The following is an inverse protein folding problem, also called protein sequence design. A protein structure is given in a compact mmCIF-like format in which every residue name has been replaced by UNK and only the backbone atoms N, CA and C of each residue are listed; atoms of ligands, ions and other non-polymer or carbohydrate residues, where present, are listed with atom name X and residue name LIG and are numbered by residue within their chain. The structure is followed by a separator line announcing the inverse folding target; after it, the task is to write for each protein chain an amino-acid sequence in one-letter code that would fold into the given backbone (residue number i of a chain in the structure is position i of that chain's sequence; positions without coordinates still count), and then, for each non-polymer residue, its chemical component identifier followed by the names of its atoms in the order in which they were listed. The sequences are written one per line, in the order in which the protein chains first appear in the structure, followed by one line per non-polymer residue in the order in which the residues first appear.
data_IF_715205304741
#
_entry.id   IF_715205304741
#
_cell.length_a   1.000
_cell.length_b   1.000
_cell.length_c   1.000
_cell.angle_alpha   90.00
_cell.angle_beta   90.00
_cell.angle_gamma   90.00
#
_symmetry.space_group_name_H-M   'P 1'
#
loop_
_entity.id
_entity.type
_entity.pdbx_description
1 polymer ?
#
# COMPACT_ATOMS: atom_id res chain seq x y z
N UNK A 1 19.52 78.55 -6.51
CA UNK A 1 20.58 78.14 -5.91
C UNK A 1 20.13 76.60 -7.27
N UNK A 2 21.23 76.26 -7.15
CA UNK A 2 21.83 75.20 -8.62
C UNK A 2 21.06 74.19 -7.66
N UNK A 3 20.01 73.26 -7.84
CA UNK A 3 19.77 71.80 -7.45
C UNK A 3 20.71 70.84 -7.53
N UNK A 4 21.50 70.70 -6.55
CA UNK A 4 22.50 69.42 -6.43
C UNK A 4 21.95 68.06 -6.67
N UNK A 5 22.47 67.75 -8.45
CA UNK A 5 21.49 66.49 -8.66
C UNK A 5 21.59 65.23 -7.89
N UNK A 6 20.36 64.72 -7.75
CA UNK A 6 20.54 63.76 -7.08
C UNK A 6 20.47 62.58 -7.53
N UNK A 7 21.64 62.15 -7.64
CA UNK A 7 21.76 60.29 -8.09
C UNK A 7 20.94 59.50 -7.24
N UNK A 8 20.80 58.61 -8.80
CA UNK A 8 19.63 57.55 -8.97
C UNK A 8 20.13 56.33 -9.60
N UNK A 9 19.99 55.67 -8.59
CA UNK A 9 20.79 54.01 -8.80
C UNK A 9 19.65 53.24 -9.57
N UNK A 10 19.80 52.69 -10.85
CA UNK A 10 19.54 52.12 -11.62
C UNK A 10 20.07 51.12 -12.34
N UNK A 11 19.38 50.59 -13.17
CA UNK A 11 20.09 49.21 -14.08
C UNK A 11 19.97 49.22 -15.03
N UNK A 12 20.97 48.75 -15.78
CA UNK A 12 21.00 48.47 -17.21
C UNK A 12 21.48 47.43 -18.10
N UNK A 13 20.74 47.32 -19.37
CA UNK A 13 21.25 46.27 -20.09
C UNK A 13 22.17 46.49 -20.99
N UNK A 14 22.66 45.43 -21.69
CA UNK A 14 24.09 46.24 -23.05
C UNK A 14 24.28 44.77 -23.76
N UNK A 15 24.15 45.36 -25.18
CA UNK A 15 25.16 43.94 -25.33
C UNK A 15 26.26 43.29 -24.90
N UNK A 16 26.98 42.36 -25.49
CA UNK A 16 27.42 41.29 -24.85
C UNK A 16 29.20 41.95 -25.29
N UNK A 17 29.14 42.94 -25.94
CA UNK A 17 30.37 43.66 -26.26
C UNK A 17 30.63 45.35 -25.66
N UNK A 18 29.64 45.00 -24.60
CA UNK A 18 29.14 46.12 -23.92
C UNK A 18 28.63 47.45 -24.49
N UNK A 19 28.37 47.68 -26.11
CA UNK A 19 27.28 48.71 -26.50
C UNK A 19 26.04 48.79 -26.51
N UNK A 20 25.63 49.87 -26.31
CA UNK A 20 24.23 50.35 -26.66
C UNK A 20 23.90 51.65 -27.52
N UNK A 21 23.13 51.76 -28.54
CA UNK A 21 23.04 52.79 -29.03
C UNK A 21 23.97 53.71 -29.22
N UNK A 22 25.12 52.94 -30.25
CA UNK A 22 26.14 53.65 -30.83
C UNK A 22 27.50 54.03 -29.56
N UNK A 23 26.88 53.61 -28.39
CA UNK A 23 27.67 54.22 -27.62
C UNK A 23 28.95 52.79 -27.32
N UNK A 24 30.36 52.71 -26.71
CA UNK A 24 30.34 51.60 -26.05
C UNK A 24 30.89 52.18 -24.89
N UNK A 25 30.64 51.07 -23.75
CA UNK A 25 31.16 51.50 -22.51
C UNK A 25 31.76 50.82 -21.78
N UNK A 26 32.08 50.90 -20.55
CA UNK A 26 33.13 50.13 -19.73
C UNK A 26 32.67 50.67 -18.33
N UNK A 27 32.99 49.32 -17.80
CA UNK A 27 32.42 49.53 -16.09
C UNK A 27 33.12 50.11 -15.23
N UNK A 28 33.02 51.33 -14.37
CA UNK A 28 33.68 52.27 -13.78
C UNK A 28 33.52 53.57 -15.07
N UNK A 29 33.66 53.60 -15.68
CA UNK A 29 33.06 54.88 -16.37
C UNK A 29 32.07 55.62 -16.15
N UNK A 30 32.08 56.98 -16.40
CA UNK A 30 30.99 58.01 -16.26
C UNK A 30 30.94 58.81 -17.72
N UNK A 31 29.48 59.04 -18.41
CA UNK A 31 29.28 59.05 -19.85
C UNK A 31 28.52 60.72 -19.60
N UNK A 32 28.86 61.41 -20.52
CA UNK A 32 27.56 62.67 -20.68
C UNK A 32 27.08 62.33 -22.21
N UNK A 33 25.70 63.21 -22.37
CA UNK A 33 25.08 63.41 -23.04
C UNK A 33 24.61 64.87 -23.14
N UNK A 34 25.68 65.34 -24.71
CA UNK A 34 24.92 66.77 -25.16
C UNK A 34 23.31 66.91 -25.58
N UNK A 35 22.55 67.53 -25.21
CA UNK A 35 21.05 67.90 -25.63
C UNK A 35 20.22 67.58 -24.43
N UNK A 36 18.81 67.38 -25.58
CA UNK A 36 17.86 67.50 -24.42
C UNK A 36 17.49 66.03 -23.95
N UNK A 37 17.23 65.96 -22.65
CA UNK A 37 17.05 64.46 -21.91
C UNK A 37 15.83 64.08 -22.30
N UNK A 38 15.46 62.98 -22.77
CA UNK A 38 13.41 62.67 -23.13
C UNK A 38 13.92 61.35 -23.19
N UNK A 39 12.79 61.02 -22.46
CA UNK A 39 12.59 59.06 -21.85
C UNK A 39 11.95 58.66 -23.14
N UNK A 40 12.49 57.39 -23.46
CA UNK A 40 12.70 56.60 -24.38
C UNK A 40 13.08 57.40 -26.34
N UNK A 41 13.71 58.89 -26.16
CA UNK A 41 14.13 59.09 -27.67
C UNK A 41 15.61 59.31 -27.57
N UNK A 42 15.90 60.48 -25.91
CA UNK A 42 17.65 60.69 -26.02
C UNK A 42 17.71 60.65 -24.46
N UNK A 43 19.07 61.04 -24.48
CA UNK A 43 20.15 60.62 -23.39
C UNK A 43 20.75 59.20 -22.92
N UNK A 44 20.90 58.92 -21.68
CA UNK A 44 21.29 57.38 -21.24
C UNK A 44 20.13 56.49 -20.55
N UNK A 45 19.34 55.53 -21.33
CA UNK A 45 18.33 55.11 -20.69
C UNK A 45 18.83 54.00 -19.60
N UNK A 46 18.20 53.54 -18.58
CA UNK A 46 18.40 52.68 -17.47
C UNK A 46 16.85 52.53 -17.03
N UNK A 47 16.61 51.56 -16.05
CA UNK A 47 15.07 50.85 -15.08
C UNK A 47 15.30 51.12 -13.56
N UNK A 48 14.75 51.75 -13.13
CA UNK A 48 15.09 51.87 -11.45
C UNK A 48 14.89 49.96 -10.74
N UNK A 49 13.35 49.74 -11.12
CA UNK A 49 13.38 48.23 -11.24
C UNK A 49 14.21 47.43 -11.86
N UNK A 50 15.35 46.46 -11.09
CA UNK A 50 16.24 45.79 -11.89
C UNK A 50 15.14 44.62 -13.07
N UNK A 51 14.43 44.33 -12.58
CA UNK A 51 13.61 43.44 -13.56
C UNK A 51 13.57 44.07 -14.71
N UNK A 52 12.72 44.96 -15.08
CA UNK A 52 12.18 46.03 -15.91
C UNK A 52 13.23 45.72 -17.22
N UNK A 53 14.31 45.68 -16.92
CA UNK A 53 15.52 46.17 -17.96
C UNK A 53 15.17 44.72 -18.78
N UNK A 54 14.70 43.56 -18.34
CA UNK A 54 14.27 42.17 -18.61
C UNK A 54 13.28 42.41 -20.40
N UNK A 55 12.37 42.67 -19.89
CA UNK A 55 11.83 43.43 -21.03
C UNK A 55 12.56 44.22 -22.35
N UNK A 56 13.57 44.78 -22.22
CA UNK A 56 14.17 45.51 -23.11
C UNK A 56 16.01 44.96 -23.50
N UNK A 57 15.96 43.64 -22.95
CA UNK A 57 17.38 43.22 -23.22
C UNK A 57 17.13 41.07 -22.39
N UNK A 58 17.29 40.98 -23.27
CA UNK A 58 17.68 39.24 -23.04
C UNK A 58 18.40 38.59 -22.61
N UNK A 59 17.49 38.12 -21.23
CA UNK A 59 19.03 38.01 -20.37
C UNK A 59 19.98 37.07 -21.04
N UNK A 60 19.53 36.04 -21.91
CA UNK A 60 20.38 35.06 -22.58
C UNK A 60 21.60 35.55 -22.92
N UNK A 61 21.47 36.59 -23.49
CA UNK A 61 22.64 37.48 -24.41
C UNK A 61 22.86 38.65 -24.22
N UNK A 62 22.63 39.29 -23.04
CA UNK A 62 22.83 40.57 -22.83
C UNK A 62 23.76 40.51 -21.50
N UNK A 63 24.82 41.57 -21.21
CA UNK A 63 24.98 42.50 -19.49
C UNK A 63 23.82 43.09 -19.06
N UNK A 64 24.05 42.93 -17.68
CA UNK A 64 23.88 43.83 -17.32
C UNK A 64 24.63 44.31 -16.05
N UNK A 65 24.26 46.30 -15.64
CA UNK A 65 25.16 46.25 -14.52
C UNK A 65 24.13 47.82 -14.00
N UNK A 66 24.60 47.76 -12.38
CA UNK A 66 24.42 48.82 -11.49
C UNK A 66 24.62 50.20 -12.06
N UNK A 67 23.71 50.96 -12.48
CA UNK A 67 24.26 52.25 -13.02
C UNK A 67 23.93 53.33 -12.09
N UNK A 68 24.69 54.82 -11.94
CA UNK A 68 24.36 56.06 -11.43
C UNK A 68 23.83 57.00 -12.09
N UNK A 69 22.95 57.21 -12.01
CA UNK A 69 22.27 58.26 -13.41
C UNK A 69 22.28 59.69 -12.51
N UNK A 70 22.70 60.77 -13.09
CA UNK A 70 22.40 62.29 -12.65
C UNK A 70 22.31 63.02 -13.73
N UNK A 71 22.26 64.22 -13.49
CA UNK A 71 21.95 65.59 -14.62
C UNK A 71 20.76 65.60 -14.61
N UNK A 72 20.10 66.24 -15.76
CA UNK A 72 18.83 66.21 -16.20
C UNK A 72 17.97 65.09 -16.53
N UNK A 73 17.06 64.91 -15.52
CA UNK A 73 16.13 63.00 -16.35
C UNK A 73 14.90 63.33 -16.56
N UNK A 74 14.47 62.29 -16.96
CA UNK A 74 13.11 62.34 -17.74
C UNK A 74 12.88 60.50 -17.53
N UNK A 75 11.57 60.75 -16.93
CA UNK A 75 10.98 59.19 -16.61
C UNK A 75 9.76 58.82 -17.48
N UNK A 76 9.54 57.68 -17.79
CA UNK A 76 8.41 57.40 -18.54
C UNK A 76 7.10 57.09 -17.39
N UNK A 77 6.22 56.74 -18.07
CA UNK A 77 4.58 56.55 -17.41
C UNK A 77 4.41 55.14 -17.22
N UNK A 78 4.75 54.18 -17.91
CA UNK A 78 4.76 53.11 -17.93
C UNK A 78 5.22 51.98 -17.47
N UNK A 79 6.37 52.12 -17.02
CA UNK A 79 7.56 51.01 -16.52
C UNK A 79 8.64 52.29 -15.61
N UNK A 80 9.70 51.98 -15.42
CA UNK A 80 10.34 51.99 -14.17
C UNK A 80 11.59 53.12 -15.04
N UNK A 81 11.34 52.37 -16.55
CA UNK A 81 12.33 53.61 -17.26
C UNK A 81 12.69 54.71 -16.75
N UNK A 82 14.18 55.23 -16.90
CA UNK A 82 14.67 56.96 -16.83
C UNK A 82 15.76 56.98 -17.68
N UNK A 83 15.75 58.20 -18.15
CA UNK A 83 16.70 58.87 -19.19
C UNK A 83 17.13 59.35 -18.51
N UNK A 84 18.72 59.74 -18.50
CA UNK A 84 19.41 60.80 -17.68
C UNK A 84 20.77 61.45 -18.63
N UNK A 85 21.15 62.78 -18.49
CA UNK A 85 22.26 63.43 -19.40
C UNK A 85 23.37 62.85 -18.64
N UNK A 86 24.02 62.14 -17.85
CA UNK A 86 24.93 61.41 -17.23
C UNK A 86 24.61 59.99 -16.54
N UNK A 87 25.55 59.17 -16.94
CA UNK A 87 25.29 58.14 -16.55
C UNK A 87 27.16 57.05 -16.19
N UNK A 88 27.23 56.62 -15.27
CA UNK A 88 28.25 55.69 -14.72
C UNK A 88 27.60 54.72 -14.29
N UNK A 89 28.62 54.15 -15.01
CA UNK A 89 28.42 52.30 -14.92
C UNK A 89 29.58 51.51 -13.71
N UNK A 90 28.90 51.54 -13.25
CA UNK A 90 29.37 50.50 -11.63
C UNK A 90 29.88 49.21 -11.51
N UNK A 91 29.03 48.84 -11.99
CA UNK A 91 29.65 47.35 -11.94
C UNK A 91 28.61 46.14 -12.28
N UNK A 92 29.10 45.31 -13.25
CA UNK A 92 28.28 44.10 -13.72
C UNK A 92 27.87 43.28 -12.56
N UNK A 93 26.35 43.02 -12.97
CA UNK A 93 25.62 42.04 -12.14
C UNK A 93 25.39 41.03 -12.53
N UNK A 94 24.85 39.92 -12.00
CA UNK A 94 24.03 38.57 -12.80
C UNK A 94 23.40 38.44 -12.29
N UNK A 95 22.12 37.61 -13.07
CA UNK A 95 20.72 37.64 -12.78
C UNK A 95 20.55 36.85 -11.46
N UNK A 96 21.38 36.29 -10.61
CA UNK A 96 20.83 36.18 -8.95
C UNK A 96 20.93 37.17 -7.95
N UNK A 97 22.25 38.29 -8.42
CA UNK A 97 22.06 39.61 -7.71
C UNK A 97 21.31 40.00 -8.13
N UNK A 98 20.78 40.35 -9.44
CA UNK A 98 19.61 41.28 -10.20
C UNK A 98 18.36 40.84 -9.61
N UNK A 99 18.32 39.48 -9.23
CA UNK A 99 16.80 38.75 -8.67
C UNK A 99 16.86 39.50 -7.19
N UNK A 100 17.97 39.40 -6.69
CA UNK A 100 18.19 39.80 -4.79
C UNK A 100 18.09 41.15 -5.05
N UNK A 101 18.14 42.11 -5.99
CA UNK A 101 18.09 43.71 -5.45
C UNK A 101 16.07 44.22 -5.72
N UNK A 102 15.94 43.18 -6.80
CA UNK A 102 14.45 43.12 -7.20
C UNK A 102 14.01 43.42 -5.85
N UNK A 103 14.09 42.03 -5.14
CA UNK A 103 13.53 41.19 -4.07
C UNK A 103 13.40 42.86 -2.93
N UNK A 104 15.03 43.36 -2.73
CA UNK A 104 14.99 44.86 -1.68
C UNK A 104 14.32 45.46 -2.73
N UNK A 105 14.32 45.86 -3.40
CA UNK A 105 13.36 47.05 -4.02
C UNK A 105 12.22 46.51 -3.63
N UNK A 106 11.07 45.60 -4.15
CA UNK A 106 9.86 45.31 -3.34
C UNK A 106 10.00 45.77 -2.36
N UNK A 107 10.50 45.42 -1.52
CA UNK A 107 10.78 45.47 0.03
C UNK A 107 10.88 46.58 0.51
N UNK A 108 11.42 47.27 0.04
CA UNK A 108 11.56 49.06 0.67
C UNK A 108 10.38 49.84 -0.02
N UNK A 109 9.73 49.38 -1.58
CA UNK A 109 8.23 49.95 -1.28
C UNK A 109 7.31 49.29 -0.65
N UNK A 110 7.12 48.52 0.01
CA UNK A 110 6.06 47.61 1.16
C UNK A 110 5.73 48.94 2.54
N UNK A 111 5.08 49.23 2.62
CA UNK A 111 4.59 50.22 3.70
C UNK A 111 4.23 48.45 4.70
N UNK A 112 5.28 48.61 5.71
CA UNK A 112 5.10 47.52 6.51
C UNK A 112 4.19 47.49 8.07
N UNK A 113 4.16 48.79 8.12
CA UNK A 113 3.46 49.03 9.41
C UNK A 113 1.74 49.10 9.19
N UNK A 114 1.53 49.75 7.85
CA UNK A 114 0.14 49.24 7.60
C UNK A 114 0.06 48.00 7.06
N UNK A 115 1.06 46.90 7.07
CA UNK A 115 0.40 45.69 6.97
C UNK A 115 0.22 44.91 7.97
N UNK A 116 0.01 45.51 9.13
CA UNK A 116 -0.66 44.75 10.50
C UNK A 116 -2.33 44.58 10.44
N UNK A 117 -2.79 45.42 9.39
CA UNK A 117 -4.39 44.91 8.79
C UNK A 117 -4.51 43.77 8.02
N UNK A 118 -3.30 43.15 7.91
CA UNK A 118 -3.56 42.51 6.39
C UNK A 118 -3.28 40.64 7.56
N UNK A 119 -4.02 39.93 7.85
CA UNK A 119 -4.71 38.32 8.15
C UNK A 119 -3.38 37.63 9.70
N UNK A 120 -3.64 38.69 10.53
CA UNK A 120 -2.50 37.68 11.49
C UNK A 120 -3.24 38.09 13.07
N UNK A 121 -4.30 38.28 13.11
CA UNK A 121 -5.56 38.07 14.60
C UNK A 121 -6.15 36.79 14.56
N UNK A 122 -6.82 37.13 15.91
CA UNK A 122 -7.76 35.68 16.66
C UNK A 122 -8.42 34.92 15.35
N UNK A 123 -8.73 36.05 14.19
CA UNK A 123 -10.50 35.15 13.64
C UNK A 123 -10.23 36.17 12.62
N UNK A 124 -10.32 35.47 11.06
CA UNK A 124 -11.19 36.09 9.61
C UNK A 124 -11.49 34.96 9.05
N UNK A 125 -12.24 35.82 8.01
CA UNK A 125 -13.21 34.95 7.12
C UNK A 125 -12.69 34.04 6.01
N UNK A 126 -11.48 34.84 5.98
CA UNK A 126 -10.49 34.10 4.69
C UNK A 126 -9.27 33.41 5.12
N UNK A 127 -8.18 34.20 5.80
CA UNK A 127 -6.96 33.48 5.31
C UNK A 127 -6.32 34.12 6.73
N UNK A 128 -6.09 32.64 7.79
CA UNK A 128 -5.60 33.30 8.92
C UNK A 128 -4.67 32.09 9.74
N UNK A 129 -3.53 33.02 10.71
CA UNK A 129 -2.45 31.96 11.08
C UNK A 129 -2.95 31.84 12.82
N UNK A 130 -3.91 32.40 13.21
CA UNK A 130 -4.14 32.21 14.27
C UNK A 130 -5.59 31.59 14.95
N UNK A 131 -6.33 31.94 15.80
CA UNK A 131 -7.03 30.81 16.32
C UNK A 131 -7.91 29.64 15.52
N UNK A 132 -9.07 31.07 14.42
CA UNK A 132 -9.68 30.45 14.12
C UNK A 132 -10.08 31.39 12.40
N UNK A 133 -10.61 30.61 11.25
CA UNK A 133 -10.71 31.02 9.89
C UNK A 133 -12.00 30.51 9.52
N UNK A 134 -12.78 31.10 8.46
CA UNK A 134 -14.01 30.08 7.96
C UNK A 134 -13.27 29.36 6.38
N UNK A 135 -12.31 30.29 5.71
CA UNK A 135 -11.73 29.72 4.41
C UNK A 135 -10.39 28.92 4.86
N UNK A 136 -9.46 29.73 5.35
CA UNK A 136 -7.64 29.30 5.08
C UNK A 136 -7.21 29.10 6.50
N UNK A 137 -7.01 27.93 7.10
CA UNK A 137 -6.18 28.70 8.69
C UNK A 137 -4.81 27.85 8.56
N UNK A 138 -3.51 28.45 9.29
CA UNK A 138 -2.36 27.56 9.84
C UNK A 138 -2.24 26.97 11.48
N UNK A 139 -3.08 27.51 11.77
CA UNK A 139 -3.38 27.71 13.66
C UNK A 139 -4.61 26.38 13.97
N UNK A 140 -5.39 27.09 14.69
CA UNK A 140 -5.87 26.25 15.51
C UNK A 140 -7.20 25.49 14.73
N UNK A 141 -8.25 26.11 14.06
CA UNK A 141 -9.47 25.72 13.48
C UNK A 141 -9.53 26.68 12.69
N UNK A 142 -10.26 25.86 11.16
CA UNK A 142 -10.98 26.24 10.21
C UNK A 142 -12.16 25.79 9.71
N UNK A 143 -12.85 26.04 8.42
CA UNK A 143 -14.18 25.02 8.13
C UNK A 143 -13.64 24.18 6.83
N UNK A 144 -12.88 25.07 5.90
CA UNK A 144 -13.00 24.11 4.42
C UNK A 144 -11.65 23.84 4.88
N UNK A 145 -10.11 24.29 4.86
CA UNK A 145 -8.56 24.29 5.07
C UNK A 145 -7.97 24.38 6.21
N UNK A 146 -7.72 23.30 6.96
CA UNK A 146 -6.60 23.77 7.90
C UNK A 146 -5.21 22.96 7.65
N UNK A 147 -3.57 23.98 8.43
CA UNK A 147 -2.89 22.84 8.05
C UNK A 147 -2.23 22.68 9.08
N UNK A 148 -3.25 22.98 10.71
CA UNK A 148 -3.05 22.64 12.41
C UNK A 148 -3.93 21.69 12.98
N UNK A 149 -5.09 21.96 13.84
CA UNK A 149 -4.85 21.16 14.55
C UNK A 149 -6.54 20.64 14.21
N UNK A 150 -7.31 21.17 13.93
CA UNK A 150 -8.48 20.62 13.32
C UNK A 150 -9.38 21.65 12.04
N UNK A 151 -9.71 20.86 11.18
CA UNK A 151 -11.17 21.25 9.96
C UNK A 151 -12.23 20.45 10.20
N UNK A 152 -13.00 21.04 9.05
CA UNK A 152 -13.98 20.33 8.85
C UNK A 152 -14.20 19.60 7.72
N UNK A 153 -13.75 20.22 6.72
CA UNK A 153 -13.43 20.06 5.24
C UNK A 153 -11.79 19.23 5.27
N UNK A 154 -11.36 19.44 5.07
CA UNK A 154 -9.98 19.68 4.50
C UNK A 154 -8.62 19.66 5.82
N UNK A 155 -8.48 18.62 6.23
CA UNK A 155 -6.60 18.81 7.41
C UNK A 155 -5.57 18.37 6.59
N UNK A 156 -4.69 18.91 7.12
CA UNK A 156 -3.35 18.49 7.11
C UNK A 156 -2.40 17.49 8.42
N UNK A 157 -2.91 18.85 9.13
CA UNK A 157 -2.48 17.82 10.49
C UNK A 157 -2.97 17.26 11.73
N UNK A 158 -3.47 17.37 12.50
CA UNK A 158 -4.40 16.60 13.65
C UNK A 158 -5.46 16.15 13.57
N UNK A 159 -7.07 16.69 13.22
CA UNK A 159 -8.22 16.05 12.68
C UNK A 159 -8.73 16.97 11.80
N UNK A 160 -9.55 15.98 10.75
CA UNK A 160 -10.65 16.70 10.67
C UNK A 160 -11.69 15.39 10.43
N UNK A 161 -13.19 16.38 9.86
CA UNK A 161 -14.58 15.35 9.52
C UNK A 161 -14.17 15.05 8.16
N UNK A 162 -13.80 15.55 7.11
CA UNK A 162 -14.14 14.60 5.82
C UNK A 162 -12.74 14.32 5.42
N UNK A 163 -12.05 15.18 5.16
CA UNK A 163 -10.59 14.33 4.65
C UNK A 163 -9.29 14.90 5.66
N UNK A 164 -8.78 14.11 6.06
CA UNK A 164 -7.44 14.01 6.32
C UNK A 164 -6.02 13.71 5.86
N UNK A 165 -4.94 14.27 6.01
CA UNK A 165 -4.00 13.67 5.47
C UNK A 165 -2.75 13.15 6.97
N UNK A 166 -3.04 13.61 8.11
CA UNK A 166 -2.41 13.70 9.19
C UNK A 166 -2.90 12.51 9.83
N UNK A 167 -3.20 13.11 11.46
CA UNK A 167 -3.49 11.86 12.15
C UNK A 167 -4.85 11.32 12.36
N UNK A 168 -5.91 12.13 12.42
CA UNK A 168 -7.28 11.33 12.68
C UNK A 168 -8.64 11.86 11.57
N UNK A 169 -9.06 11.58 10.82
CA UNK A 169 -10.69 11.55 9.69
C UNK A 169 -11.56 10.97 10.37
N UNK A 170 -12.98 11.54 10.17
CA UNK A 170 -14.14 10.64 10.15
C UNK A 170 -14.16 9.99 8.67
N UNK A 171 -14.14 10.79 7.59
CA UNK A 171 -14.40 10.25 6.53
C UNK A 171 -12.98 9.24 6.34
N UNK A 172 -12.20 10.18 5.53
CA UNK A 172 -10.97 10.09 4.56
C UNK A 172 -10.14 10.35 4.80
N UNK A 173 -8.75 9.53 5.39
CA UNK A 173 -7.71 10.12 5.92
C UNK A 173 -6.59 9.45 5.05
N UNK A 174 -5.70 9.64 4.66
CA UNK A 174 -4.02 9.19 4.35
C UNK A 174 -2.86 8.65 5.56
N UNK A 175 -3.47 9.18 6.43
CA UNK A 175 -2.31 9.32 7.42
C UNK A 175 -2.55 8.10 8.61
N UNK A 176 -2.61 8.14 9.88
CA UNK A 176 -2.77 7.32 11.21
C UNK A 176 -4.27 6.61 10.94
N UNK A 177 -4.91 7.19 11.31
CA UNK A 177 -6.78 6.87 11.49
C UNK A 177 -8.19 7.25 10.89
N UNK A 178 -8.67 6.56 10.27
CA UNK A 178 -10.06 6.75 10.10
C UNK A 178 -11.32 6.21 10.54
N UNK A 179 -12.37 6.72 10.63
CA UNK A 179 -13.79 6.14 10.25
C UNK A 179 -14.23 5.08 9.70
N UNK A 180 -14.24 5.66 8.13
CA UNK A 180 -14.73 5.52 7.33
C UNK A 180 -13.78 4.81 6.19
N UNK A 181 -12.95 5.52 5.13
CA UNK A 181 -12.02 4.64 4.69
C UNK A 181 -10.41 5.23 4.93
N UNK A 182 -9.61 4.99 5.04
CA UNK A 182 -8.23 4.74 5.12
C UNK A 182 -7.16 4.09 4.21
N UNK A 183 -6.08 5.12 3.48
CA UNK A 183 -4.57 4.59 3.33
C UNK A 183 -3.65 4.12 4.15
N UNK A 184 -3.40 5.01 4.75
CA UNK A 184 -2.40 4.70 5.92
C UNK A 184 -2.37 3.46 6.80
N UNK A 185 -2.62 3.34 8.26
CA UNK A 185 -2.73 2.71 9.23
C UNK A 185 -3.68 1.80 9.93
N UNK A 186 -5.16 2.69 9.90
CA UNK A 186 -6.22 2.15 10.54
C UNK A 186 -7.45 2.74 10.18
N UNK A 187 -8.35 2.02 10.22
CA UNK A 187 -9.69 2.42 9.51
C UNK A 187 -10.42 1.32 10.16
N UNK A 188 -12.07 1.95 10.95
CA UNK A 188 -12.89 1.29 10.94
C UNK A 188 -13.24 0.54 10.18
N UNK A 189 -14.17 1.13 8.98
CA UNK A 189 -14.63 0.13 8.12
C UNK A 189 -13.84 -0.28 6.72
N UNK A 190 -12.99 0.47 6.01
CA UNK A 190 -12.28 0.45 4.60
C UNK A 190 -10.64 0.95 4.53
N UNK A 191 -9.76 0.17 4.61
CA UNK A 191 -8.39 0.59 4.51
C UNK A 191 -7.60 -0.01 3.74
N UNK A 192 -6.53 0.58 3.39
CA UNK A 192 -5.67 -0.63 1.98
C UNK A 192 -4.45 -0.19 2.64
N UNK A 193 -3.80 0.31 3.63
CA UNK A 193 -3.16 -0.14 4.48
C UNK A 193 -2.95 -0.67 5.68
N UNK A 194 -2.88 -0.83 7.21
CA UNK A 194 -1.92 -1.80 7.50
C UNK A 194 -3.01 -2.41 8.22
N UNK A 195 -4.37 -1.92 8.48
CA UNK A 195 -5.33 -2.46 9.74
C UNK A 195 -6.44 -1.77 9.63
N UNK A 196 -8.07 -2.56 9.45
CA UNK A 196 -8.96 -2.52 9.57
C UNK A 196 -10.00 -3.33 10.32
N UNK A 197 -10.97 -3.01 10.75
CA UNK A 197 -12.22 -3.94 11.70
C UNK A 197 -13.04 -4.47 10.70
N UNK A 198 -13.50 -4.00 9.33
CA UNK A 198 -14.36 -4.38 8.44
C UNK A 198 -13.84 -5.09 7.73
N UNK A 199 -12.93 -4.28 6.74
CA UNK A 199 -12.44 -4.42 5.52
C UNK A 199 -10.77 -3.70 5.04
N UNK A 200 -9.92 -4.63 4.64
CA UNK A 200 -8.97 -4.39 4.46
C UNK A 200 -8.26 -5.33 2.81
N UNK A 201 -7.59 -4.19 2.49
CA UNK A 201 -6.91 -4.88 0.80
C UNK A 201 -5.16 -4.84 1.06
N UNK A 202 -4.81 -4.02 2.69
CA UNK A 202 -3.13 -4.80 3.00
C UNK A 202 -2.60 -5.51 3.90
N UNK A 203 -2.63 -5.31 5.30
CA UNK A 203 -1.67 -6.30 5.88
C UNK A 203 -3.00 -6.48 6.62
N UNK A 204 -3.63 -6.58 7.37
CA UNK A 204 -4.46 -6.81 8.56
C UNK A 204 -5.94 -6.53 8.61
N UNK A 205 -6.76 -7.51 8.18
CA UNK A 205 -8.39 -7.31 9.29
C UNK A 205 -8.82 -8.04 10.23
N UNK A 206 -9.77 -7.37 10.74
CA UNK A 206 -10.83 -8.57 11.49
C UNK A 206 -12.06 -9.46 10.80
N UNK A 207 -12.31 -8.83 9.79
CA UNK A 207 -13.82 -9.07 8.94
C UNK A 207 -13.21 -9.99 7.97
N UNK A 208 -12.78 -8.51 6.59
CA UNK A 208 -12.00 -9.30 5.26
C UNK A 208 -11.17 -8.50 5.05
N UNK A 209 -10.50 -9.70 4.16
CA UNK A 209 -9.11 -8.83 4.06
C UNK A 209 -9.01 -9.98 2.49
N UNK A 210 -8.29 -8.96 1.90
CA UNK A 210 -7.70 -9.28 0.46
C UNK A 210 -6.42 -9.65 0.38
N UNK A 211 -5.70 -8.93 1.10
CA UNK A 211 -3.61 -9.02 1.36
C UNK A 211 -3.68 -10.14 2.36
N UNK A 212 -2.57 -9.94 3.55
CA UNK A 212 -1.59 -10.71 3.90
C UNK A 212 -2.86 -11.77 5.18
N UNK A 213 -3.18 -11.24 5.99
CA UNK A 213 -3.92 -11.88 7.04
C UNK A 213 -5.89 -11.28 7.35
N UNK A 214 -6.35 -11.92 7.75
CA UNK A 214 -7.60 -11.42 8.82
C UNK A 214 -8.36 -12.87 9.43
N UNK A 215 -8.85 -12.45 11.07
CA UNK A 215 -9.61 -13.27 11.96
C UNK A 215 -10.25 -13.78 10.98
N UNK A 216 -11.61 -13.19 10.30
CA UNK A 216 -12.60 -14.77 9.74
C UNK A 216 -12.32 -14.78 7.97
N UNK A 217 -12.27 -14.06 7.01
CA UNK A 217 -12.54 -13.89 6.00
C UNK A 217 -10.96 -13.36 5.01
N UNK A 218 -9.84 -14.37 4.37
CA UNK A 218 -9.41 -13.92 3.49
C UNK A 218 -9.56 -14.28 2.19
N UNK A 219 -8.53 -13.66 1.47
CA UNK A 219 -8.80 -14.11 0.05
C UNK A 219 -7.20 -14.62 -0.80
N UNK A 220 -6.03 -13.92 0.59
CA UNK A 220 -4.80 -13.45 0.17
C UNK A 220 -4.28 -14.68 1.18
N UNK A 221 -3.06 -14.20 2.09
CA UNK A 221 -2.62 -15.14 2.79
C UNK A 221 -2.78 -16.10 3.48
N UNK A 222 -3.19 -15.29 4.53
CA UNK A 222 -4.07 -16.30 5.75
C UNK A 222 -5.24 -15.79 6.67
N UNK A 223 -6.14 -17.15 6.99
CA UNK A 223 -6.67 -16.54 7.86
C UNK A 223 -7.08 -17.30 9.06
N UNK A 224 -7.29 -17.21 10.14
CA UNK A 224 -8.00 -17.86 11.06
C UNK A 224 -9.29 -18.58 10.65
N UNK A 225 -10.16 -18.06 10.28
CA UNK A 225 -11.39 -19.12 10.13
C UNK A 225 -11.79 -19.66 8.47
N UNK A 226 -12.12 -18.59 7.75
CA UNK A 226 -12.23 -18.75 6.35
C UNK A 226 -10.90 -18.77 5.43
N UNK A 227 -10.42 -19.06 4.39
CA UNK A 227 -9.20 -18.16 3.58
C UNK A 227 -10.08 -18.98 1.83
N UNK A 228 -9.75 -18.08 0.84
CA UNK A 228 -9.68 -18.69 -0.31
C UNK A 228 -8.61 -19.07 -1.05
N UNK A 229 -7.28 -18.55 -0.25
CA UNK A 229 -6.04 -18.11 -0.80
C UNK A 229 -4.91 -19.39 -0.35
N UNK A 230 -3.91 -18.64 0.70
CA UNK A 230 -3.01 -19.77 1.05
C UNK A 230 -3.04 -20.51 1.92
N UNK A 231 -3.45 -19.80 3.28
CA UNK A 231 -3.51 -20.86 4.40
C UNK A 231 -5.10 -20.46 5.42
N UNK A 232 -5.62 -21.43 5.85
CA UNK A 232 -6.53 -20.91 7.08
C UNK A 232 -6.56 -22.37 8.46
N UNK A 233 -6.92 -21.99 9.68
CA UNK A 233 -6.67 -22.63 10.62
C UNK A 233 -7.75 -23.68 10.22
N UNK A 234 -9.29 -23.30 10.28
CA UNK A 234 -10.18 -23.51 10.06
C UNK A 234 -10.76 -24.16 8.44
N UNK A 235 -11.25 -23.28 7.89
CA UNK A 235 -11.46 -23.91 6.66
C UNK A 235 -10.81 -23.13 5.18
N UNK A 236 -10.33 -23.78 4.24
CA UNK A 236 -9.48 -23.55 2.91
C UNK A 236 -10.11 -23.76 1.82
N UNK A 237 -10.17 -23.16 0.94
CA UNK A 237 -10.70 -23.73 -0.56
C UNK A 237 -9.49 -23.90 -1.41
N UNK A 238 -8.36 -22.88 -0.92
CA UNK A 238 -7.25 -22.69 -1.69
C UNK A 238 -5.88 -23.85 -1.48
N UNK A 239 -5.04 -23.98 -0.79
CA UNK A 239 -4.07 -24.22 -0.73
C UNK A 239 -3.41 -25.09 0.75
N UNK A 240 -3.64 -24.74 1.84
CA UNK A 240 -3.43 -25.33 3.17
C UNK A 240 -4.86 -25.20 3.81
N UNK A 241 -5.26 -26.01 4.86
CA UNK A 241 -5.76 -25.68 6.19
C UNK A 241 -5.72 -27.10 7.34
N UNK A 242 -5.58 -26.36 8.34
CA UNK A 242 -5.48 -27.01 9.41
C UNK A 242 -7.02 -28.23 9.68
N UNK A 243 -7.88 -28.06 9.72
CA UNK A 243 -9.11 -28.19 10.01
C UNK A 243 -9.72 -28.72 8.27
N UNK A 244 -10.46 -27.95 7.53
CA UNK A 244 -11.11 -28.46 6.59
C UNK A 244 -10.59 -28.19 5.03
N UNK A 245 -9.80 -28.53 4.08
CA UNK A 245 -9.77 -28.14 2.94
C UNK A 245 -10.65 -28.32 2.15
N UNK A 246 -11.05 -28.09 0.80
CA UNK A 246 -11.49 -28.48 -0.03
C UNK A 246 -10.77 -28.29 -1.34
N UNK A 247 -9.06 -27.93 -1.37
CA UNK A 247 -8.17 -27.37 -2.08
C UNK A 247 -7.18 -28.94 -2.21
N UNK A 248 -5.59 -27.93 -2.17
CA UNK A 248 -4.61 -29.04 -2.20
C UNK A 248 -4.30 -29.97 -0.76
N UNK A 249 -4.45 -29.34 0.49
CA UNK A 249 -4.22 -29.76 1.43
C UNK A 249 -4.66 -29.83 2.96
N UNK A 250 -4.74 -30.32 3.81
CA UNK A 250 -4.94 -30.21 5.04
C UNK A 250 -4.54 -31.93 6.45
N UNK A 251 -4.67 -30.79 7.46
CA UNK A 251 -4.44 -31.75 8.49
C UNK A 251 -5.71 -32.64 8.55
N UNK A 252 -6.95 -32.33 8.94
CA UNK A 252 -8.11 -32.83 9.52
C UNK A 252 -8.53 -33.59 8.16
N UNK A 253 -9.64 -32.68 7.47
CA UNK A 253 -10.48 -33.14 6.34
C UNK A 253 -9.99 -32.51 5.50
N UNK A 254 -9.80 -33.36 4.30
CA UNK A 254 -9.74 -32.32 3.15
C UNK A 254 -10.94 -33.26 1.76
N UNK A 255 -11.35 -32.69 0.99
CA UNK A 255 -12.34 -32.94 0.27
C UNK A 255 -11.46 -33.24 -1.67
N UNK A 256 -9.93 -32.95 -1.37
CA UNK A 256 -9.48 -32.41 -2.61
C UNK A 256 -8.35 -33.48 -2.56
N UNK A 257 -6.63 -32.81 -2.59
CA UNK A 257 -5.93 -33.81 -3.26
C UNK A 257 -5.26 -34.77 -1.75
N UNK A 258 -5.17 -34.04 -0.82
CA UNK A 258 -4.52 -34.49 0.43
C UNK A 258 -4.94 -34.36 2.08
N UNK A 259 -5.02 -35.09 2.52
CA UNK A 259 -4.84 -34.98 4.25
C UNK A 259 -4.32 -36.11 5.20
N UNK A 260 -4.27 -35.76 6.19
CA UNK A 260 -3.70 -36.58 7.13
C UNK A 260 -4.35 -37.47 7.65
N UNK A 261 -5.81 -37.07 8.00
CA UNK A 261 -6.66 -37.78 8.76
C UNK A 261 -7.83 -38.39 7.59
N UNK A 262 -8.89 -37.57 7.35
CA UNK A 262 -9.49 -38.19 7.01
C UNK A 262 -9.87 -37.28 5.39
N UNK A 263 -9.67 -37.95 4.42
CA UNK A 263 -9.99 -37.84 2.75
C UNK A 263 -11.10 -37.96 2.10
N UNK A 264 -11.94 -37.28 0.96
CA UNK A 264 -12.75 -38.07 0.37
C UNK A 264 -12.06 -37.48 -1.03
N UNK A 265 -11.34 -37.35 -1.27
CA UNK A 265 -10.89 -36.94 -2.99
C UNK A 265 -9.58 -38.03 -3.03
N UNK A 266 -8.75 -37.55 -3.11
CA UNK A 266 -7.14 -38.25 -3.62
C UNK A 266 -6.30 -39.65 -2.71
N UNK A 267 -5.88 -38.34 -1.81
CA UNK A 267 -4.91 -39.48 -0.61
C UNK A 267 -5.34 -39.17 0.51
N UNK A 268 -5.25 -39.89 1.56
CA UNK A 268 -5.25 -39.59 3.05
C UNK A 268 -3.87 -40.55 3.98
N UNK A 269 -3.94 -39.94 4.74
CA UNK A 269 -3.09 -41.23 5.56
C UNK A 269 -3.79 -41.93 6.80
N UNK A 270 -4.91 -41.90 7.61
CA UNK A 270 -5.80 -42.45 7.85
C UNK A 270 -6.91 -42.97 7.23
N UNK A 271 -7.92 -42.72 6.97
CA UNK A 271 -8.92 -42.74 6.80
C UNK A 271 -9.08 -42.06 5.18
N UNK A 272 -9.87 -42.80 3.97
CA UNK A 272 -9.64 -42.27 2.82
C UNK A 272 -11.20 -43.07 2.35
N UNK A 273 -12.02 -42.28 1.87
CA UNK A 273 -13.45 -42.25 0.94
C UNK A 273 -13.05 -42.77 -0.65
N UNK A 274 -12.25 -41.94 -1.00
CA UNK A 274 -11.63 -41.55 -2.32
C UNK A 274 -10.85 -42.76 -3.03
N UNK A 275 -9.76 -42.38 -3.24
CA UNK A 275 -8.58 -43.33 -4.09
C UNK A 275 -7.35 -44.15 -3.36
N UNK A 276 -6.69 -43.21 -2.28
CA UNK A 276 -5.60 -44.10 -1.39
C UNK A 276 -5.84 -43.44 0.14
N UNK A 277 -5.73 -44.81 0.82
CA UNK A 277 -5.20 -44.99 2.40
C UNK A 277 -4.43 -45.68 2.82
N UNK A 278 -3.46 -45.21 4.14
CA UNK A 278 -2.64 -46.10 4.41
C UNK A 278 -3.40 -46.96 5.68
N UNK A 279 -4.60 -46.58 6.87
CA UNK A 279 -5.18 -47.32 7.35
C UNK A 279 -6.62 -47.72 7.19
N UNK A 280 -7.29 -46.89 6.51
CA UNK A 280 -8.70 -47.38 6.24
C UNK A 280 -9.11 -46.97 5.42
N UNK A 281 -9.34 -47.57 3.79
CA UNK A 281 -9.93 -46.95 2.81
C UNK A 281 -11.02 -47.81 2.02
N UNK A 282 -12.38 -47.34 1.66
CA UNK A 282 -13.42 -47.74 1.23
C UNK A 282 -13.58 -47.62 -0.52
N UNK A 283 -12.63 -47.01 -1.23
CA UNK A 283 -12.32 -46.79 -2.59
C UNK A 283 -10.92 -48.22 -3.29
N UNK A 284 -10.16 -47.93 -3.97
CA UNK A 284 -9.75 -48.83 -4.96
C UNK A 284 -8.65 -49.77 -3.98
N UNK A 285 -7.86 -49.18 -3.44
CA UNK A 285 -6.43 -49.18 -2.89
C UNK A 285 -6.26 -48.92 -1.48
N UNK A 286 -6.49 -49.65 -0.59
CA UNK A 286 -5.20 -49.41 0.78
C UNK A 286 -4.83 -50.59 1.57
N UNK A 287 -3.74 -50.50 2.64
CA UNK A 287 -3.32 -51.26 3.27
C UNK A 287 -3.85 -51.36 4.50
N UNK A 288 -4.80 -51.56 4.82
CA UNK A 288 -5.68 -51.88 6.35
C UNK A 288 -5.17 -52.89 7.03
N UNK A 289 -4.73 -52.33 8.17
CA UNK A 289 -4.31 -53.45 9.75
C UNK A 289 -4.91 -53.13 10.11
N UNK A 290 -6.15 -53.95 10.77
CA UNK A 290 -6.53 -54.30 11.87
C UNK A 290 -6.25 -55.07 13.00
N UNK A 291 -5.79 -54.59 14.27
CA UNK A 291 -5.03 -55.23 15.19
C UNK A 291 -5.95 -54.92 16.63
N UNK A 292 -6.94 -55.54 16.62
CA UNK A 292 -7.87 -55.43 18.03
C UNK A 292 -9.10 -56.06 18.37
N UNK A 293 -9.49 -56.69 19.65
CA UNK A 293 -10.31 -57.22 19.98
C UNK A 293 -11.80 -57.11 19.30
N UNK A 294 -12.37 -58.13 18.60
CA UNK A 294 -13.82 -58.05 17.50
C UNK A 294 -13.44 -57.18 16.83
N UNK A 295 -12.29 -56.84 15.91
CA UNK A 295 -11.84 -56.37 15.00
C UNK A 295 -12.76 -57.01 13.61
N UNK A 296 -12.99 -55.61 12.72
CA UNK A 296 -13.96 -56.53 11.45
C UNK A 296 -13.45 -55.79 10.22
N UNK A 297 -12.79 -56.30 9.41
CA UNK A 297 -11.64 -56.20 7.88
C UNK A 297 -12.77 -56.65 6.94
N UNK A 298 -12.90 -55.01 6.17
CA UNK A 298 -14.24 -55.03 4.42
C UNK A 298 -12.90 -54.87 3.57
N UNK A 299 -13.13 -55.85 2.79
CA UNK A 299 -13.03 -55.07 1.04
C UNK A 299 -13.46 -55.23 0.35
N UNK A 300 -13.90 -54.19 -0.72
CA UNK A 300 -15.20 -54.42 -1.77
C UNK A 300 -13.87 -54.30 -3.06
N UNK A 301 -13.17 -54.01 -3.19
CA UNK A 301 -11.85 -54.02 -4.57
C UNK A 301 -11.42 -54.89 -4.97
N UNK A 302 -11.53 -54.94 -6.17
CA UNK A 302 -10.90 -55.99 -6.90
C UNK A 302 -9.48 -56.37 -6.66
N UNK A 303 -8.90 -57.95 -6.12
CA UNK A 303 -7.75 -58.17 -5.73
C UNK A 303 -6.96 -57.39 -4.60
N UNK A 304 -8.02 -56.69 -3.58
CA UNK A 304 -7.83 -56.83 -2.36
C UNK A 304 -7.80 -57.54 -1.29
N UNK A 305 -7.20 -57.18 -0.25
CA UNK A 305 -6.97 -58.05 0.95
C UNK A 305 -7.30 -57.99 2.04
N UNK A 306 -8.57 -58.11 2.97
CA UNK A 306 -8.94 -58.28 4.32
C UNK A 306 -8.20 -58.86 5.40
N UNK A 307 -7.50 -58.00 6.25
CA UNK A 307 -6.88 -58.61 6.64
C UNK A 307 -7.39 -58.44 9.03
N UNK A 308 -7.79 -59.55 9.41
CA UNK A 308 -8.09 -59.17 10.81
C UNK A 308 -7.40 -60.20 11.76
N UNK A 309 -6.85 -59.67 12.42
CA UNK A 309 -5.63 -60.18 13.67
C UNK A 309 -5.72 -60.37 15.29
N UNK A 310 -7.25 -60.06 15.28
CA UNK A 310 -7.99 -59.97 16.56
C UNK A 310 -8.42 -60.77 17.34
N UNK A 311 -8.55 -60.82 18.72
CA UNK A 311 -9.67 -61.90 19.26
C UNK A 311 -11.25 -61.86 18.81
N UNK A 312 -11.54 -63.11 18.32
CA UNK A 312 -12.85 -63.29 17.80
C UNK A 312 -12.70 -62.34 16.40
N UNK A 313 -11.72 -61.95 16.07
CA UNK A 313 -12.12 -60.89 14.78
C UNK A 313 -12.76 -61.36 13.65
N UNK A 314 -13.21 -61.02 12.46
CA UNK A 314 -14.03 -61.36 11.02
C UNK A 314 -13.51 -60.58 9.89
N UNK A 315 -13.14 -61.23 9.04
CA UNK A 315 -13.06 -61.03 7.24
C UNK A 315 -13.51 -60.78 6.37
N UNK A 316 -13.88 -59.60 5.39
CA UNK A 316 -14.92 -60.00 4.51
C UNK A 316 -13.99 -59.43 3.06
N UNK A 317 -14.01 -60.26 1.72
CA UNK A 317 -13.88 -59.46 0.31
C UNK A 317 -15.12 -59.99 -0.59
N UNK A 318 -14.60 -58.98 -1.47
CA UNK A 318 -15.41 -59.18 -2.64
C UNK A 318 -14.88 -60.29 -3.66
N UNK A 319 -15.25 -60.68 -4.25
CA UNK A 319 -15.13 -61.51 -6.03
C UNK A 319 -13.29 -60.87 -6.32
N UNK A 320 -12.90 -62.21 -6.70
CA UNK A 320 -10.82 -61.77 -6.85
C UNK A 320 -10.54 -61.45 -5.62
N UNK A 321 -10.67 -61.00 -4.56
CA UNK A 321 -10.14 -60.46 -3.52
C UNK A 321 -9.52 -62.10 -2.68
N UNK A 322 -8.98 -61.74 -1.04
CA UNK A 322 -8.35 -62.72 -0.42
C UNK A 322 -8.84 -61.88 1.61
N UNK A 323 -9.10 -62.87 1.97
CA UNK A 323 -8.86 -62.87 3.56
C UNK A 323 -8.25 -63.16 4.38
N UNK A 324 -7.49 -62.76 5.16
CA UNK A 324 -6.69 -63.22 6.58
C UNK A 324 -7.18 -63.01 7.93
N UNK A 325 -7.18 -64.37 8.33
CA UNK A 325 -8.13 -64.47 9.79
C UNK A 325 -7.27 -65.23 10.97
N UNK A 326 -7.65 -64.80 12.26
CA UNK A 326 -6.66 -65.93 13.15
C UNK A 326 -7.86 -65.90 14.07
N UNK A 327 -7.55 -66.62 14.97
CA UNK A 327 -7.59 -67.34 16.23
C UNK A 327 -6.69 -67.31 17.17
N UNK A 328 -7.06 -66.53 18.54
CA UNK A 328 -6.44 -66.57 19.91
C UNK A 328 -7.71 -66.87 20.97
N UNK A 329 -6.89 -67.60 21.89
CA UNK A 329 -7.48 -68.71 22.40
C UNK A 329 -7.88 -67.23 23.85
N UNK A 330 -8.35 -68.09 24.96
CA UNK A 330 -9.08 -67.25 26.31
C UNK A 330 -8.01 -66.28 27.07
N UNK A 331 -6.70 -67.29 26.81
CA UNK A 331 -5.41 -66.07 27.65
C UNK A 331 -4.91 -64.68 26.16
N UNK A 332 -5.55 -65.01 25.33
CA UNK A 332 -4.76 -63.76 24.30
C UNK A 332 -4.16 -64.21 22.91
N UNK A 333 -3.52 -65.78 23.60
CA UNK A 333 -2.20 -66.31 22.46
C UNK A 333 -3.00 -66.88 21.10
N UNK A 334 -1.86 -66.25 20.42
CA UNK A 334 -2.16 -65.85 19.05
C UNK A 334 -1.84 -67.95 18.46
N UNK A 335 -3.13 -68.32 18.00
CA UNK A 335 -2.80 -70.21 17.61
C UNK A 335 -2.75 -70.23 16.40
N UNK A 336 -3.57 -69.64 15.69
CA UNK A 336 -4.17 -69.84 14.12
C UNK A 336 -3.80 -68.44 13.65
N UNK A 337 -2.77 -68.91 11.77
CA UNK A 337 -3.37 -67.92 10.88
C UNK A 337 -3.17 -68.22 9.62
N UNK A 338 -4.64 -67.74 9.11
CA UNK A 338 -4.66 -68.58 7.96
C UNK A 338 -5.02 -67.38 6.95
N UNK A 339 -4.43 -68.10 5.36
CA UNK A 339 -5.21 -66.58 4.32
C UNK A 339 -5.82 -67.47 2.94
N UNK A 340 -6.87 -66.97 2.17
CA UNK A 340 -7.34 -67.42 1.33
C UNK A 340 -7.85 -66.44 0.06
N UNK A 341 -7.55 -67.24 -0.81
CA UNK A 341 -8.27 -66.17 -1.79
C UNK A 341 -10.23 -66.25 -1.98
N UNK A 342 -10.86 -65.55 -2.03
CA UNK A 342 -12.43 -65.86 -2.79
C UNK A 342 -12.43 -66.54 -3.96
N UNK A 343 -13.22 -67.98 -3.59
CA UNK A 343 -13.84 -69.03 -4.53
C UNK A 343 -12.82 -70.07 -4.50
N UNK A 344 -11.59 -69.83 -3.31
CA UNK A 344 -11.01 -71.28 -2.66
C UNK A 344 -10.92 -71.27 -1.39
N UNK A 345 -11.03 -72.48 -0.80
CA UNK A 345 -11.29 -73.07 0.37
C UNK A 345 -12.50 -72.92 0.73
N UNK A 346 -13.67 -72.78 0.21
CA UNK A 346 -14.65 -72.41 0.43
C UNK A 346 -15.14 -71.25 0.86
N UNK A 347 -14.35 -70.09 0.69
CA UNK A 347 -14.42 -68.62 0.57
C UNK A 347 -15.36 -68.15 -0.07
N UNK A 348 -17.16 -67.65 0.37
CA UNK A 348 -17.74 -67.23 -0.54
C UNK A 348 -17.45 -65.68 -0.82
N UNK A 349 -17.93 -64.66 -1.75
CA UNK A 349 -17.58 -63.72 -1.58
C UNK A 349 -18.39 -62.87 -1.04
N UNK A 350 -18.20 -61.39 -0.16
CA UNK A 350 -19.26 -60.65 0.20
C UNK A 350 -19.94 -61.41 1.44
N UNK A 351 -19.31 -62.80 1.84
CA UNK A 351 -19.30 -63.51 3.45
C UNK A 351 -18.44 -63.28 4.74
N UNK A 352 -18.64 -62.97 5.95
CA UNK A 352 -18.11 -62.90 7.14
C UNK A 352 -17.31 -64.13 7.34
N UNK A 353 -16.10 -64.20 8.00
CA UNK A 353 -15.09 -65.65 7.99
C UNK A 353 -14.44 -65.13 9.92
N UNK A 354 -14.40 -65.67 10.15
CA UNK A 354 -13.60 -65.98 11.49
C UNK A 354 -12.77 -67.23 11.31
N UNK A 355 -11.23 -67.55 12.06
CA UNK A 355 -11.41 -69.21 12.29
C UNK A 355 -11.70 -69.61 13.83
N UNK A 356 -11.92 -70.82 13.53
CA UNK A 356 -12.41 -71.74 14.80
C UNK A 356 -11.10 -72.45 15.44
N UNK A 357 -11.25 -73.00 16.94
CA UNK A 357 -10.07 -73.31 17.46
C UNK A 357 -9.04 -74.58 16.77
N UNK A 358 -9.40 -74.99 15.90
CA UNK A 358 -8.56 -76.08 14.52
C UNK A 358 -8.21 -75.39 13.66
N UNK A 359 -8.48 -74.39 13.40
CA UNK A 359 -8.10 -73.00 12.84
C UNK A 359 -8.45 -73.22 11.11
N UNK A 360 -9.97 -73.86 10.89
CA UNK A 360 -11.07 -73.65 9.98
C UNK A 360 -11.36 -72.28 10.01
N UNK A 361 -11.79 -72.28 8.26
CA UNK A 361 -12.74 -70.74 8.31
C UNK A 361 -14.33 -71.07 8.18
N UNK A 362 -14.96 -70.59 9.31
CA UNK A 362 -16.48 -70.04 9.60
C UNK A 362 -17.11 -69.10 9.18
N UNK A 363 -17.97 -69.75 8.34
CA UNK A 363 -19.05 -68.62 8.32
C UNK A 363 -19.44 -67.93 9.35
N UNK A 364 -19.50 -66.29 9.48
CA UNK A 364 -20.12 -65.35 10.57
C UNK A 364 -21.46 -64.84 10.14
N UNK A 365 -22.31 -64.76 10.51
CA UNK A 365 -24.07 -64.41 10.20
C UNK A 365 -23.71 -62.81 10.38
N UNK A 366 -24.53 -61.97 9.70
CA UNK A 366 -24.51 -60.71 9.96
C UNK A 366 -25.61 -60.45 11.38
N UNK A 367 -25.33 -59.63 12.49
CA UNK A 367 -25.59 -59.31 13.48
C UNK A 367 -26.56 -57.81 13.02
#
# INVERSE_FOLDING_TARGET
MAEENKEIIAYKGFKQDWTCRGYQYEVGKTYEHKGNVKACESGFHACEYPLDVLSYYSPAVSKFAVVKMSGETSKDSDDTKIASAKITIETEINLPEMIKKAVEWIKGKVDWDAAKVSNTGYRSVATNTGYRSVATNTGYRSVATNTGYRSVATNTGYRSVATNTGDQSTATNTGDRSVATNTGDQSTATNTGDRSVATNTGYWSAATNTGDRSAATNTGYQSAATNTGYQSAATNTGYQSAATNTGYQSAATNTGYRSVATNTGYQSAATNTGYRSVATNTGDQSAATNTGDQSVAEVSGKQSIAVALGWQSKAKASINGAIVCVYRNHDGELIHIKASKVGENNIKADTWYTLDEIGEFVEVKDD
#
